data_IF_069897605384
#
_entry.id   IF_069897605384
#
_cell.length_a   1.000
_cell.length_b   1.000
_cell.length_c   1.000
_cell.angle_alpha   90.00
_cell.angle_beta   90.00
_cell.angle_gamma   90.00
#
_symmetry.space_group_name_H-M   'P 1'
#
loop_
_entity.id
_entity.type
_entity.pdbx_description
1 polymer ?
#
# COMPACT_ATOMS: atom_id res chain seq x y z
N UNK A 1 -9.62 -12.80 2.43
CA UNK A 1 -9.52 -13.28 3.61
C UNK A 1 -10.06 -13.16 4.63
N UNK A 2 -10.36 -14.23 5.66
CA UNK A 2 -11.37 -14.34 6.66
C UNK A 2 -10.58 -14.23 7.95
N UNK A 3 -10.52 -13.80 9.12
CA UNK A 3 -10.14 -13.46 10.24
C UNK A 3 -11.80 -13.65 11.59
N UNK A 4 -11.32 -14.78 12.11
CA UNK A 4 -12.40 -15.18 13.09
C UNK A 4 -11.81 -15.06 14.98
N UNK A 5 -12.10 -14.09 15.53
CA UNK A 5 -11.75 -14.15 16.92
C UNK A 5 -12.06 -15.71 17.75
N UNK A 6 -11.68 -16.91 17.85
CA UNK A 6 -11.57 -17.84 18.59
C UNK A 6 -11.49 -18.02 20.17
N UNK A 7 -11.26 -16.43 20.54
CA UNK A 7 -11.01 -16.22 22.60
C UNK A 7 -11.92 -15.70 22.87
N UNK A 8 -11.83 -15.74 23.95
CA UNK A 8 -12.68 -15.59 25.01
C UNK A 8 -12.43 -13.48 25.08
N UNK A 9 -13.08 -12.96 25.20
CA UNK A 9 -12.71 -11.47 25.04
C UNK A 9 -12.25 -10.61 23.80
N UNK A 10 -12.02 -9.49 23.61
CA UNK A 10 -11.53 -8.61 22.16
C UNK A 10 -10.32 -8.85 21.99
N UNK A 11 -10.16 -9.31 20.40
CA UNK A 11 -8.95 -9.48 20.17
C UNK A 11 -8.50 -8.42 19.00
N UNK A 12 -7.74 -7.75 18.95
CA UNK A 12 -7.03 -6.82 18.46
C UNK A 12 -5.87 -7.30 17.33
N UNK A 13 -5.78 -6.62 15.88
CA UNK A 13 -5.15 -7.31 14.70
C UNK A 13 -5.20 -6.11 13.52
N UNK A 14 -4.03 -6.59 12.93
CA UNK A 14 -4.05 -6.04 11.30
C UNK A 14 -4.17 -6.51 10.61
N UNK A 15 -4.31 -6.61 9.10
CA UNK A 15 -4.46 -7.78 8.25
C UNK A 15 -3.76 -6.80 7.28
N UNK A 16 -3.28 -7.50 6.27
CA UNK A 16 -2.12 -6.64 4.84
C UNK A 16 -2.10 -7.55 4.12
N UNK A 17 -2.15 -7.23 2.95
CA UNK A 17 -0.99 -8.17 1.68
C UNK A 17 0.16 -7.37 1.28
N UNK A 18 1.11 -8.06 0.83
CA UNK A 18 2.33 -7.45 0.28
C UNK A 18 2.41 -8.19 -1.30
N UNK A 19 2.34 -8.18 -1.76
CA UNK A 19 2.16 -8.78 -3.23
C UNK A 19 3.25 -8.09 -4.11
N UNK A 20 4.16 -8.55 -4.46
CA UNK A 20 5.57 -7.70 -5.38
C UNK A 20 5.06 -8.57 -7.14
N UNK A 21 4.93 -7.76 -7.82
CA UNK A 21 4.91 -7.46 -9.60
C UNK A 21 5.76 -7.23 -9.79
N UNK A 22 6.48 -8.22 -10.67
CA UNK A 22 7.54 -8.48 -11.59
C UNK A 22 7.40 -7.22 -13.09
N UNK A 23 8.95 -6.78 -13.08
CA UNK A 23 8.73 -5.66 -14.34
C UNK A 23 9.57 -5.86 -15.21
N UNK A 24 8.70 -6.24 -16.68
CA UNK A 24 9.66 -6.63 -17.76
C UNK A 24 10.72 -6.06 -17.92
N UNK A 25 11.98 -6.05 -17.33
CA UNK A 25 12.83 -4.53 -17.87
C UNK A 25 13.77 -5.20 -18.71
N UNK A 26 13.38 -4.77 -20.30
CA UNK A 26 14.88 -5.18 -21.32
C UNK A 26 15.45 -4.01 -22.22
N UNK A 27 16.60 -4.09 -23.42
CA UNK A 27 16.82 -3.43 -23.95
C UNK A 27 16.10 -1.79 -24.25
N UNK A 28 14.37 -2.60 -24.59
CA UNK A 28 14.05 -1.26 -24.51
C UNK A 28 12.80 -0.63 -23.67
N UNK A 29 12.47 -1.76 -22.69
CA UNK A 29 12.05 -0.91 -21.78
C UNK A 29 12.74 -0.98 -20.61
N UNK A 30 12.64 0.34 -19.71
CA UNK A 30 13.21 0.51 -18.47
C UNK A 30 12.27 0.70 -17.44
N UNK A 31 12.93 0.91 -16.04
CA UNK A 31 12.35 1.37 -14.71
C UNK A 31 11.13 2.35 -15.13
N UNK A 32 11.57 3.67 -15.72
CA UNK A 32 10.80 4.81 -16.20
C UNK A 32 9.67 4.83 -16.93
N UNK A 33 10.02 3.51 -18.14
CA UNK A 33 8.57 3.15 -18.85
C UNK A 33 7.37 2.58 -17.43
N UNK A 34 7.32 2.43 -16.49
CA UNK A 34 6.59 1.89 -16.01
C UNK A 34 5.91 3.19 -14.56
N UNK A 35 4.73 2.69 -14.38
CA UNK A 35 3.85 3.89 -13.27
C UNK A 35 3.16 3.31 -13.22
N UNK A 36 2.20 3.94 -11.49
CA UNK A 36 1.06 3.29 -10.87
C UNK A 36 0.38 4.41 -11.10
N UNK A 37 -1.25 3.83 -11.73
CA UNK A 37 -1.96 4.76 -12.06
C UNK A 37 -3.34 4.29 -11.03
N UNK A 38 -3.88 5.74 -10.26
CA UNK A 38 -5.33 5.35 -9.46
C UNK A 38 -6.31 5.65 -10.60
N UNK A 39 -7.47 5.33 -10.18
CA UNK A 39 -8.71 5.63 -10.83
C UNK A 39 -9.30 6.66 -11.07
N UNK A 40 -8.83 7.76 -10.01
CA UNK A 40 -9.30 9.38 -10.19
C UNK A 40 -8.30 9.56 -9.34
N UNK A 41 -8.06 11.11 -9.77
CA UNK A 41 -7.26 11.91 -9.60
C UNK A 41 -7.02 12.64 -7.39
N UNK A 42 -5.87 12.29 -7.10
CA UNK A 42 -5.90 12.54 -5.50
C UNK A 42 -4.85 13.85 -5.28
N UNK A 43 -5.03 14.55 -4.35
CA UNK A 43 -4.33 15.29 -3.69
C UNK A 43 -4.38 14.98 -1.85
N UNK A 44 -3.04 14.08 -1.90
CA UNK A 44 -2.71 13.32 -0.89
C UNK A 44 -1.01 13.41 0.05
N UNK A 45 -1.24 13.21 0.84
CA UNK A 45 0.34 13.28 1.58
C UNK A 45 0.56 11.94 2.23
N UNK A 46 1.49 12.00 1.90
CA UNK A 46 2.66 10.24 2.34
C UNK A 46 2.93 10.30 3.60
N UNK A 47 2.59 8.87 4.90
CA UNK A 47 3.47 8.73 5.75
C UNK A 47 4.80 9.25 5.48
N UNK A 48 5.99 9.72 6.82
CA UNK A 48 7.13 9.82 7.12
C UNK A 48 7.85 8.63 7.55
N UNK A 49 8.98 7.98 6.99
CA UNK A 49 9.38 7.07 8.22
C UNK A 49 10.80 6.94 8.65
N UNK A 50 11.26 6.90 9.74
CA UNK A 50 12.46 6.95 10.55
C UNK A 50 13.57 5.97 10.01
N UNK A 51 14.60 5.38 9.97
CA UNK A 51 15.43 4.46 8.99
C UNK A 51 15.28 3.16 9.76
N UNK A 52 14.52 2.97 10.86
CA UNK A 52 14.10 1.78 11.82
C UNK A 52 12.68 1.43 11.10
N UNK A 53 12.11 1.76 10.04
CA UNK A 53 10.63 1.92 9.64
C UNK A 53 9.89 2.46 10.34
N UNK A 54 9.77 3.09 11.66
CA UNK A 54 8.96 3.85 13.00
C UNK A 54 8.13 5.08 11.31
N UNK A 55 6.63 5.32 11.71
CA UNK A 55 6.27 6.08 11.32
C UNK A 55 6.97 7.57 12.23
N UNK A 56 6.70 8.35 11.36
CA UNK A 56 6.31 9.70 11.55
C UNK A 56 5.01 10.27 12.16
N UNK A 57 4.73 10.81 12.75
CA UNK A 57 3.45 11.73 13.10
C UNK A 57 3.25 13.41 11.50
N UNK A 58 4.40 13.72 10.82
CA UNK A 58 4.71 14.58 10.45
C UNK A 58 4.38 13.71 8.85
N UNK A 59 3.35 14.31 8.47
CA UNK A 59 3.09 13.93 6.58
C UNK A 59 3.95 15.00 5.46
N UNK A 60 4.18 14.53 4.47
CA UNK A 60 4.59 14.72 3.46
C UNK A 60 3.79 15.12 2.37
N UNK A 61 3.25 16.00 1.38
CA UNK A 61 2.92 16.52 0.49
C UNK A 61 3.31 15.58 -0.46
N UNK A 62 2.69 14.75 -1.75
CA UNK A 62 2.87 13.76 -2.22
C UNK A 62 2.37 13.70 -3.49
N UNK A 63 0.82 13.84 -3.41
CA UNK A 63 0.28 13.89 -4.91
C UNK A 63 -0.76 15.37 -5.56
N UNK A 64 -0.68 16.29 -6.09
CA UNK A 64 -1.27 17.15 -6.29
C UNK A 64 -2.52 17.36 -7.30
N UNK A 65 -3.85 16.66 -6.98
CA UNK A 65 -4.71 16.90 -8.33
C UNK A 65 -3.95 15.88 -9.24
N UNK A 66 -3.41 14.86 -8.79
CA UNK A 66 -2.80 13.94 -9.76
C UNK A 66 -3.15 12.41 -9.75
N UNK A 67 -2.56 11.35 -10.53
CA UNK A 67 -3.57 10.18 -10.38
C UNK A 67 -2.05 8.92 -10.69
N UNK A 68 -1.30 9.62 -11.06
CA UNK A 68 0.38 9.04 -11.80
C UNK A 68 1.24 8.97 -10.83
N UNK A 69 1.76 7.84 -10.35
CA UNK A 69 3.27 7.79 -9.76
C UNK A 69 4.15 7.10 -10.64
N UNK A 70 5.29 7.60 -11.22
CA UNK A 70 6.03 7.20 -11.94
C UNK A 70 7.40 6.02 -11.56
N UNK A 71 7.16 4.88 -11.68
CA UNK A 71 8.60 4.38 -10.86
C UNK A 71 9.85 4.91 -11.03
N UNK A 72 10.84 5.16 -10.38
CA UNK A 72 12.34 5.22 -10.79
C UNK A 72 12.74 4.57 -9.89
N UNK A 73 14.63 4.82 -10.13
CA UNK A 73 15.49 4.21 -9.23
C UNK A 73 15.47 4.39 -8.18
N UNK A 74 14.78 5.56 -7.72
CA UNK A 74 15.30 6.28 -6.15
C UNK A 74 13.77 6.64 -5.65
N UNK A 75 12.43 6.35 -6.31
CA UNK A 75 11.64 6.56 -5.89
C UNK A 75 11.76 5.81 -4.12
N UNK A 76 11.91 5.50 -3.58
CA UNK A 76 11.54 4.19 -2.75
C UNK A 76 12.75 4.29 -1.72
N UNK A 77 13.83 5.19 -2.37
CA UNK A 77 14.83 5.39 -1.26
C UNK A 77 14.70 6.05 0.24
N UNK A 78 13.92 6.40 0.36
CA UNK A 78 12.69 6.76 1.74
C UNK A 78 11.92 5.78 2.06
N UNK A 79 12.02 4.60 1.68
CA UNK A 79 11.44 3.44 2.06
C UNK A 79 10.11 3.80 1.37
N UNK A 80 8.46 2.90 2.01
CA UNK A 80 7.75 2.56 1.54
C UNK A 80 6.51 4.14 1.23
N UNK A 81 6.09 4.07 0.01
CA UNK A 81 5.48 5.50 -0.12
C UNK A 81 3.91 4.95 0.76
N UNK A 82 3.53 5.78 1.74
CA UNK A 82 2.03 4.80 2.65
C UNK A 82 1.20 6.16 2.06
N UNK A 83 -0.34 5.81 1.53
CA UNK A 83 -1.03 7.00 1.87
C UNK A 83 -2.38 5.75 2.58
N UNK A 84 -3.19 6.89 2.93
CA UNK A 84 -4.38 6.90 4.17
C UNK A 84 -5.52 7.01 3.18
N UNK A 85 -6.49 6.83 2.98
CA UNK A 85 -7.87 6.91 2.95
C UNK A 85 -8.13 7.93 1.07
N UNK A 86 -7.18 7.56 0.49
CA UNK A 86 -7.22 7.76 -1.10
C UNK A 86 -8.40 7.87 -1.40
N UNK A 87 -8.89 8.42 -2.66
CA UNK A 87 -10.30 8.63 -3.14
C UNK A 87 -10.70 7.43 -4.45
N UNK A 88 -9.55 6.87 -4.44
CA UNK A 88 -9.52 5.76 -5.10
C UNK A 88 -9.36 4.48 -4.18
N UNK A 89 -9.97 3.43 -4.78
CA UNK A 89 -10.15 2.19 -4.76
C UNK A 89 -9.62 0.58 -5.59
N UNK A 90 -8.86 1.71 -6.58
CA UNK A 90 -8.52 0.77 -7.60
C UNK A 90 -6.63 1.47 -7.43
N UNK A 91 -5.75 0.96 -8.20
CA UNK A 91 -4.42 1.51 -8.77
C UNK A 91 -4.14 0.35 -9.70
N UNK A 92 -3.27 0.67 -10.72
CA UNK A 92 -3.06 -0.11 -12.08
C UNK A 92 -1.75 0.31 -12.02
N UNK A 93 -0.79 -0.97 -11.97
CA UNK A 93 0.16 -0.79 -12.88
C UNK A 93 0.95 -0.89 -14.18
N UNK A 94 1.09 0.19 -14.88
CA UNK A 94 1.46 0.21 -15.99
C UNK A 94 2.60 0.45 -16.94
N UNK A 95 2.79 0.13 -18.38
CA UNK A 95 3.98 0.39 -18.53
C UNK A 95 3.56 1.37 -20.38
N UNK A 96 4.36 2.31 -20.52
CA UNK A 96 4.16 3.28 -21.72
C UNK A 96 4.75 2.17 -23.05
N UNK A 97 5.18 1.35 -22.50
CA UNK A 97 5.54 1.24 -24.27
C UNK A 97 5.20 -0.70 -24.19
N UNK A 98 3.83 -1.09 -23.45
CA UNK A 98 3.54 -2.01 -23.34
C UNK A 98 2.07 -2.34 -22.99
N UNK A 99 1.26 -2.83 -23.88
CA UNK A 99 -0.39 -2.39 -23.06
C UNK A 99 -1.01 -3.82 -21.69
N UNK A 100 0.20 -3.95 -21.46
CA UNK A 100 0.12 -5.35 -20.59
C UNK A 100 0.07 -4.38 -19.07
N UNK A 101 -1.13 -4.78 -18.53
CA UNK A 101 -1.57 -4.21 -17.32
C UNK A 101 -1.75 -4.64 -16.20
N UNK A 102 -1.68 -4.52 -14.34
CA UNK A 102 -2.01 -4.88 -13.38
C UNK A 102 -2.58 -4.25 -12.62
N UNK A 103 -4.35 -4.34 -12.69
CA UNK A 103 -4.95 -3.76 -11.62
C UNK A 103 -4.90 -4.35 -10.47
N UNK A 104 -4.97 -3.43 -9.08
CA UNK A 104 -5.39 -4.17 -7.75
C UNK A 104 -6.30 -3.88 -7.47
N UNK A 105 -7.84 -4.00 -7.13
CA UNK A 105 -8.70 -3.11 -6.19
C UNK A 105 -8.48 -3.40 -4.89
N UNK A 106 -8.50 -2.75 -4.26
CA UNK A 106 -8.44 -2.50 -2.87
C UNK A 106 -9.56 -2.11 -1.64
N UNK A 107 -10.68 -1.67 -2.53
CA UNK A 107 -11.69 -1.55 -1.98
C UNK A 107 -11.42 -1.72 -0.28
N UNK A 108 -11.85 -0.38 0.79
CA UNK A 108 -12.48 -1.06 2.11
C UNK A 108 -11.13 -0.54 2.88
N UNK A 109 -9.42 -1.35 2.05
CA UNK A 109 -8.22 -0.80 2.42
C UNK A 109 -8.23 0.51 2.94
N UNK A 110 -8.27 1.06 4.23
CA UNK A 110 -7.73 2.77 4.51
C UNK A 110 -6.60 2.62 4.19
N UNK A 111 -5.76 1.89 4.25
CA UNK A 111 -4.13 1.95 3.59
C UNK A 111 -3.25 1.49 2.74
N UNK A 112 -2.88 2.25 1.86
CA UNK A 112 -2.15 1.67 0.63
C UNK A 112 -0.55 2.04 0.54
N UNK A 113 -0.05 1.03 0.38
CA UNK A 113 1.46 1.19 0.70
C UNK A 113 1.94 0.91 -0.69
N UNK A 114 3.58 1.81 -1.09
CA UNK A 114 4.12 0.87 -2.54
C UNK A 114 5.85 1.08 -2.32
N UNK A 115 5.83 -0.34 -2.48
CA UNK A 115 7.63 -0.24 -2.09
C UNK A 115 8.26 -1.03 -3.17
N UNK A 116 9.59 -0.50 -3.40
CA UNK A 116 10.37 -1.80 -4.03
C UNK A 116 12.01 -1.64 -3.60
N UNK A 117 12.81 -3.00 -3.53
CA UNK A 117 14.53 -2.60 -3.10
C UNK A 117 15.00 -2.08 -4.77
N UNK A 118 15.85 -1.23 -4.02
CA UNK A 118 16.70 -0.05 -5.00
C UNK A 118 16.80 -0.93 -6.11
N UNK A 119 16.62 -1.14 -7.31
CA UNK A 119 17.07 -0.73 -8.71
C UNK A 119 16.17 -3.10 -9.07
N UNK A 120 15.44 -3.41 -8.30
CA UNK A 120 15.05 -4.47 -8.19
C UNK A 120 13.67 -4.35 -8.96
N UNK A 121 13.74 -5.42 -10.08
CA UNK A 121 12.54 -5.56 -11.47
C UNK A 121 11.72 -5.80 -10.96
N UNK A 122 10.90 -5.52 -9.60
CA UNK A 122 9.30 -5.68 -9.05
C UNK A 122 9.13 -4.54 -8.74
N UNK A 123 7.79 -4.08 -8.32
CA UNK A 123 6.83 -3.34 -7.13
C UNK A 123 6.16 -3.87 -6.76
N UNK A 124 5.80 -3.72 -5.43
CA UNK A 124 4.78 -4.00 -4.25
C UNK A 124 3.72 -3.09 -4.60
N UNK A 125 2.85 -3.50 -4.29
CA UNK A 125 1.15 -2.94 -4.08
C UNK A 125 0.45 -3.38 -3.31
N UNK A 126 0.29 -2.52 -1.44
CA UNK A 126 0.55 -3.03 -0.18
C UNK A 126 -0.71 -2.59 0.45
N UNK A 127 -2.34 -2.88 0.32
CA UNK A 127 -2.97 -2.60 0.73
C UNK A 127 -3.38 -3.35 2.12
N UNK A 128 -3.44 -2.23 3.14
CA UNK A 128 -3.31 -3.00 4.82
C UNK A 128 -4.27 -2.31 5.69
N UNK A 129 -5.27 -3.09 6.38
CA UNK A 129 -5.85 -2.57 7.52
C UNK A 129 -4.81 -2.46 8.99
N UNK A 130 -4.58 -1.34 9.20
CA UNK A 130 -3.55 -1.27 10.33
C UNK A 130 -2.42 -0.48 9.17
N UNK A 131 -1.04 -0.01 10.07
CA UNK A 131 -0.34 0.64 9.39
C UNK A 131 1.10 0.33 10.67
N UNK A 132 2.17 0.38 10.18
CA UNK A 132 3.51 0.12 10.92
C UNK A 132 3.31 1.15 12.13
N UNK A 133 4.26 1.01 13.57
CA UNK A 133 3.93 1.43 14.60
C UNK A 133 4.37 2.89 14.11
N UNK A 134 3.60 4.21 15.41
CA UNK A 134 4.74 5.45 15.33
C UNK A 134 5.45 5.70 16.31
N UNK A 135 6.45 6.39 16.44
CA UNK A 135 7.59 6.83 16.63
C UNK A 135 7.50 6.86 17.99
N UNK A 136 6.69 7.51 18.43
CA UNK A 136 5.87 7.60 19.69
C UNK A 136 4.93 7.31 20.26
N UNK A 137 4.57 5.97 19.24
CA UNK A 137 3.26 4.73 20.07
C UNK A 137 3.69 4.54 22.07
N UNK A 138 2.54 4.49 22.13
CA UNK A 138 2.48 3.75 23.68
C UNK A 138 2.44 2.95 24.06
N UNK A 139 3.21 1.61 22.90
CA UNK A 139 3.03 0.18 23.15
C UNK A 139 1.84 -0.68 23.35
N UNK A 140 0.82 0.15 23.68
CA UNK A 140 -1.08 -0.62 23.64
C UNK A 140 -1.16 -0.89 22.18
N UNK A 141 -1.79 -2.18 22.14
CA UNK A 141 -2.48 -2.62 20.79
C UNK A 141 -3.84 -1.80 20.55
N UNK A 142 -4.60 -1.27 21.88
CA UNK A 142 -5.59 -0.49 21.98
C UNK A 142 -5.47 0.86 21.43
N UNK A 143 -3.97 1.06 21.33
CA UNK A 143 -4.38 2.95 21.10
C UNK A 143 -3.73 2.84 19.33
N UNK A 144 -3.15 1.83 19.39
CA UNK A 144 -2.39 1.70 17.71
C UNK A 144 -3.07 2.24 16.60
N UNK A 145 -2.68 3.33 16.05
CA UNK A 145 -3.56 3.63 14.48
C UNK A 145 -4.22 2.98 13.67
N UNK A 146 -5.25 2.44 13.26
CA UNK A 146 -5.57 1.25 12.77
C UNK A 146 -6.10 0.18 12.86
N UNK A 147 -5.46 -0.21 14.01
CA UNK A 147 -5.89 -1.72 14.62
C UNK A 147 -7.45 -1.43 14.14
N UNK A 148 -7.73 -2.58 14.38
CA UNK A 148 -9.24 -3.57 13.64
C UNK A 148 -9.32 -3.91 15.65
N UNK A 149 -10.51 -4.21 15.87
CA UNK A 149 -11.19 -5.13 17.24
C UNK A 149 -12.28 -6.13 16.83
N UNK A 150 -12.29 -7.43 16.78
CA UNK A 150 -13.30 -8.33 16.61
C UNK A 150 -13.52 -8.65 18.27
N UNK A 151 -14.97 -8.58 18.52
CA UNK A 151 -15.23 -9.49 19.58
C UNK A 151 -15.00 -10.85 19.61
N UNK A 152 -15.49 -11.53 20.75
CA UNK A 152 -15.32 -12.87 20.66
C UNK A 152 -16.40 -13.51 20.03
N UNK A 153 -16.33 -14.32 18.99
CA UNK A 153 -16.94 -14.79 17.64
C UNK A 153 -16.70 -14.26 16.66
N UNK A 154 -16.51 -12.79 16.53
CA UNK A 154 -17.02 -12.06 15.17
C UNK A 154 -16.00 -12.62 14.19
N UNK A 155 -16.37 -12.24 13.00
CA UNK A 155 -15.80 -12.57 11.73
C UNK A 155 -15.47 -11.03 11.19
N UNK A 156 -14.51 -10.54 10.51
CA UNK A 156 -13.34 -10.25 9.91
C UNK A 156 -13.68 -10.46 8.25
N UNK A 157 -13.91 -9.77 7.35
CA UNK A 157 -14.18 -10.06 6.25
C UNK A 157 -13.04 -9.17 5.08
N UNK A 158 -12.07 -9.66 4.49
CA UNK A 158 -11.58 -8.60 3.28
C UNK A 158 -11.26 -9.56 1.96
N UNK A 159 -11.17 -8.55 1.09
CA UNK A 159 -11.04 -8.92 -0.10
C UNK A 159 -10.18 -7.69 -1.11
N UNK A 160 -9.29 -8.62 -1.71
CA UNK A 160 -8.29 -7.92 -2.93
C UNK A 160 -8.74 -8.68 -4.25
N UNK A 161 -9.01 -7.89 -5.56
CA UNK A 161 -9.04 -8.55 -6.84
C UNK A 161 -7.84 -8.21 -7.28
N UNK A 162 -7.14 -8.82 -7.97
CA UNK A 162 -6.23 -8.67 -9.02
C UNK A 162 -6.62 -9.38 -10.30
N UNK A 163 -6.64 -8.10 -11.76
CA UNK A 163 -6.68 -8.74 -12.72
C UNK A 163 -5.40 -8.13 -13.37
N UNK A 164 -4.78 -9.52 -14.50
CA UNK A 164 -3.92 -9.06 -15.38
C UNK A 164 -4.67 -8.80 -16.41
N UNK A 165 -4.16 -7.91 -17.36
CA UNK A 165 -4.25 -8.25 -19.10
C UNK A 165 -2.96 -8.61 -19.53
N UNK A 166 -2.72 -9.48 -19.59
CA UNK A 166 -1.67 -9.84 -21.23
C UNK A 166 -1.51 -9.89 -22.31
#
# INVERSE_FOLDING_TARGET
YEVLNKTKGDMYFSLGAHPAFALELNDEIKLEDYYLEFEKNETAQIYQLRSNALILEEKKDYLKNEKIIKLSGTIFDNDAIIFENLNSSKVTLKCSKSTRELSMDYSRFPFIAFWSKSKAPFVCIEPWFGISDFANCTGKLEEKKGILKLKENDVFTAKIIINGKL
#
